data_IF_627246147992
#
_entry.id   IF_627246147992
#
_cell.length_a   1.000
_cell.length_b   1.000
_cell.length_c   1.000
_cell.angle_alpha   90.00
_cell.angle_beta   90.00
_cell.angle_gamma   90.00
#
_symmetry.space_group_name_H-M   'P 1'
#
loop_
_entity.id
_entity.type
_entity.pdbx_description
1 polymer ?
#
# COMPACT_ATOMS: atom_id res chain seq x y z
N UNK A 1 0.57 -7.53 -3.59
CA UNK A 1 1.42 -6.02 -3.63
C UNK A 1 2.97 -6.69 -4.96
N UNK A 2 3.64 -6.93 -4.11
CA UNK A 2 4.92 -7.68 -4.93
C UNK A 2 4.86 -7.81 -6.27
N UNK A 3 4.10 -8.97 -6.19
CA UNK A 3 3.71 -9.63 -7.54
C UNK A 3 3.11 -8.69 -9.07
N UNK A 4 1.99 -7.68 -8.29
CA UNK A 4 1.52 -6.85 -9.05
C UNK A 4 2.37 -5.73 -9.21
N UNK A 5 3.82 -4.78 -8.29
CA UNK A 5 4.61 -4.16 -8.82
C UNK A 5 5.62 -4.74 -9.94
N UNK A 6 6.44 -5.81 -9.68
CA UNK A 6 7.21 -6.68 -10.46
C UNK A 6 6.35 -6.77 -12.05
N UNK A 7 4.63 -7.06 -12.00
CA UNK A 7 4.26 -6.78 -13.16
C UNK A 7 4.17 -5.81 -13.96
N UNK A 8 3.63 -4.84 -13.51
CA UNK A 8 4.05 -3.01 -13.66
C UNK A 8 5.37 -2.72 -14.28
N UNK A 9 6.24 -3.15 -13.31
CA UNK A 9 7.78 -2.83 -13.83
C UNK A 9 8.13 -3.53 -15.20
N UNK A 10 7.50 -4.72 -15.38
CA UNK A 10 7.97 -6.00 -16.37
C UNK A 10 7.53 -5.21 -17.76
N UNK A 11 6.51 -4.66 -17.73
CA UNK A 11 5.66 -4.12 -18.79
C UNK A 11 6.38 -3.34 -19.51
N UNK A 12 7.49 -2.31 -18.53
CA UNK A 12 8.68 -0.98 -19.13
C UNK A 12 9.59 -2.06 -18.91
N UNK A 13 10.05 -2.58 -20.27
CA UNK A 13 11.32 -3.08 -19.90
C UNK A 13 12.34 -2.26 -20.74
N UNK A 14 13.18 -1.43 -20.18
CA UNK A 14 14.66 -1.35 -19.99
C UNK A 14 15.24 0.03 -19.20
N UNK A 15 14.88 -0.58 -18.00
CA UNK A 15 15.65 0.10 -16.74
C UNK A 15 16.51 -0.55 -16.43
N UNK A 16 17.95 -0.40 -16.45
CA UNK A 16 18.80 -0.96 -15.50
C UNK A 16 18.39 -0.15 -14.10
N UNK A 17 17.83 -0.80 -12.78
CA UNK A 17 17.65 -0.49 -11.10
C UNK A 17 19.29 -1.23 -11.06
N UNK A 18 20.30 0.20 -11.10
CA UNK A 18 21.28 -0.05 -10.42
C UNK A 18 21.06 -0.50 -9.41
N UNK A 19 20.39 -0.31 -8.23
CA UNK A 19 19.63 -0.86 -6.74
C UNK A 19 18.62 -1.30 -6.32
N UNK A 20 18.82 -2.57 -5.79
CA UNK A 20 17.22 -3.04 -5.26
C UNK A 20 17.54 -3.23 -4.27
N UNK A 21 16.28 -2.46 -3.38
CA UNK A 21 16.28 -3.05 -1.70
C UNK A 21 15.18 -3.22 -1.85
N UNK A 22 15.08 -4.42 -0.63
CA UNK A 22 13.91 -4.96 -0.43
C UNK A 22 13.60 -4.75 1.46
N UNK A 23 12.55 -4.00 1.53
CA UNK A 23 12.03 -3.88 3.07
C UNK A 23 10.68 -4.21 3.43
N UNK A 24 10.49 -5.31 4.42
CA UNK A 24 9.26 -5.16 5.41
C UNK A 24 8.74 -4.25 5.80
N UNK A 25 9.38 -2.70 6.50
CA UNK A 25 8.95 -2.01 6.69
C UNK A 25 8.67 -0.66 5.63
N UNK A 26 7.47 -0.43 5.82
CA UNK A 26 7.21 0.75 4.89
C UNK A 26 7.83 2.16 5.19
N UNK A 27 8.24 2.60 6.48
CA UNK A 27 9.22 3.63 6.77
C UNK A 27 10.15 3.42 6.48
N UNK A 28 11.03 2.32 6.66
CA UNK A 28 12.59 1.98 6.12
C UNK A 28 12.69 2.50 4.36
N UNK A 29 11.50 1.81 3.81
CA UNK A 29 11.68 2.08 2.49
C UNK A 29 11.30 3.38 2.09
N UNK A 30 10.49 3.92 2.83
CA UNK A 30 10.57 5.71 2.51
C UNK A 30 11.63 6.61 2.73
N UNK A 31 12.64 6.25 3.74
CA UNK A 31 13.69 6.52 4.26
C UNK A 31 14.86 6.07 3.34
N UNK A 32 14.92 5.05 2.54
CA UNK A 32 15.54 5.01 1.80
C UNK A 32 15.20 6.02 0.48
N UNK A 33 14.05 6.25 0.20
CA UNK A 33 14.07 7.05 -0.85
C UNK A 33 14.31 8.08 -0.63
N UNK A 34 14.07 8.86 0.59
CA UNK A 34 14.68 10.14 0.94
C UNK A 34 16.20 10.29 0.88
N UNK A 35 17.36 9.45 1.08
CA UNK A 35 18.98 9.16 0.85
C UNK A 35 19.11 8.70 -0.04
N UNK A 36 17.89 8.56 -1.41
CA UNK A 36 18.57 8.37 -2.65
C UNK A 36 17.97 8.93 -3.51
N UNK A 37 18.28 8.43 -5.25
CA UNK A 37 17.20 8.80 -6.19
C UNK A 37 15.87 7.76 -6.47
N UNK A 38 15.77 6.45 -5.20
CA UNK A 38 15.15 5.57 -5.95
C UNK A 38 13.91 5.95 -5.66
N UNK A 39 12.72 5.27 -6.34
CA UNK A 39 11.50 5.62 -6.28
C UNK A 39 10.74 4.17 -5.46
N UNK A 40 10.08 4.06 -4.91
CA UNK A 40 9.46 3.42 -4.20
C UNK A 40 7.71 3.31 -4.66
N UNK A 41 6.49 2.41 -4.51
CA UNK A 41 5.38 2.43 -4.61
C UNK A 41 4.99 1.78 -3.06
N UNK A 42 3.94 2.98 -2.76
CA UNK A 42 2.83 2.67 -1.49
C UNK A 42 2.15 2.91 -1.40
N UNK A 43 0.70 1.94 -0.56
CA UNK A 43 -0.47 2.00 -0.99
C UNK A 43 -1.17 3.75 -0.41
N UNK A 44 -2.36 3.62 -1.22
CA UNK A 44 -2.75 4.91 -0.84
C UNK A 44 -3.31 5.55 0.52
N UNK A 45 -3.35 4.20 1.67
CA UNK A 45 -3.81 4.44 2.72
C UNK A 45 -2.46 4.81 3.49
N UNK A 46 -1.39 4.98 3.21
CA UNK A 46 -0.29 5.31 3.78
C UNK A 46 0.03 6.40 3.76
N UNK A 47 -0.52 7.27 2.40
CA UNK A 47 -0.69 8.95 2.21
C UNK A 47 -1.06 9.75 3.65
N UNK A 48 -1.85 8.94 4.67
CA UNK A 48 -1.92 10.01 5.68
C UNK A 48 -0.75 10.45 6.56
N UNK A 49 0.24 9.20 6.46
CA UNK A 49 1.57 9.17 7.28
C UNK A 49 2.60 9.75 6.85
N UNK A 50 2.56 10.63 5.81
CA UNK A 50 3.45 11.38 4.98
C UNK A 50 3.10 12.62 5.14
N UNK A 51 4.25 13.15 5.16
CA UNK A 51 4.55 14.40 5.84
C UNK A 51 3.78 14.95 4.80
N UNK A 52 2.88 16.72 5.01
CA UNK A 52 2.47 17.20 3.73
C UNK A 52 4.11 17.47 2.88
N UNK A 53 5.27 18.69 3.22
CA UNK A 53 5.59 18.71 2.60
C UNK A 53 6.67 17.03 1.50
N UNK A 54 6.49 15.89 1.45
CA UNK A 54 6.86 14.95 0.99
C UNK A 54 5.49 14.64 0.07
N UNK A 55 4.52 14.65 0.16
CA UNK A 55 3.60 14.61 -0.42
C UNK A 55 3.22 15.13 -1.95
N UNK A 56 4.14 16.26 -2.36
CA UNK A 56 4.49 16.98 -3.50
C UNK A 56 5.73 15.95 -4.17
N UNK A 57 6.33 14.74 -3.94
CA UNK A 57 6.92 14.34 -4.66
C UNK A 57 6.62 12.72 -5.02
N UNK A 58 4.43 12.48 -4.36
CA UNK A 58 3.85 11.30 -4.94
C UNK A 58 3.21 11.53 -6.03
N UNK A 59 3.37 10.99 -6.71
CA UNK A 59 2.72 10.78 -8.17
C UNK A 59 1.50 9.42 -8.03
N UNK A 60 0.53 9.33 -8.53
CA UNK A 60 -0.38 8.47 -8.69
C UNK A 60 -0.58 8.00 -9.84
N UNK A 61 -0.23 6.38 -9.77
CA UNK A 61 -0.30 5.47 -10.83
C UNK A 61 -2.32 5.39 -11.64
N UNK A 62 -2.06 5.22 -13.01
CA UNK A 62 -3.07 5.45 -13.51
C UNK A 62 -3.96 4.59 -12.44
N UNK A 63 -5.76 4.99 -12.73
CA UNK A 63 -7.14 4.20 -12.41
C UNK A 63 -6.48 2.64 -12.67
N UNK A 64 -6.73 1.57 -11.91
CA UNK A 64 -6.93 0.13 -12.14
C UNK A 64 -5.64 -0.28 -12.33
N UNK A 65 -4.38 0.42 -12.24
CA UNK A 65 -3.28 -0.14 -12.57
C UNK A 65 -2.78 -1.49 -11.41
N UNK A 66 -3.63 -1.02 -9.75
CA UNK A 66 -3.00 -1.50 -9.30
C UNK A 66 -3.82 -1.79 -7.55
N UNK A 67 -4.53 -2.84 -7.35
CA UNK A 67 -5.32 -2.87 -6.00
C UNK A 67 -4.87 -3.65 -5.51
N UNK A 68 -5.46 -3.71 -3.86
CA UNK A 68 -5.28 -4.93 -2.96
C UNK A 68 -6.48 -4.45 -2.36
N UNK A 69 -6.90 -6.10 -2.06
CA UNK A 69 -7.75 -6.70 -1.45
C UNK A 69 -7.89 -6.88 0.23
N UNK A 70 -7.92 -6.41 0.99
CA UNK A 70 -8.20 -6.55 2.63
C UNK A 70 -9.12 -7.08 2.72
N UNK A 71 -8.66 -8.68 3.96
CA UNK A 71 -9.80 -9.28 4.35
C UNK A 71 -9.26 -10.04 5.63
N UNK A 72 -10.41 -9.69 6.38
CA UNK A 72 -10.37 -10.36 7.63
C UNK A 72 -10.42 -12.12 7.80
N UNK A 73 -9.62 -12.90 7.65
CA UNK A 73 -9.23 -14.52 7.68
C UNK A 73 -9.77 -14.96 9.17
N UNK A 74 -10.55 -15.81 9.71
CA UNK A 74 -10.75 -16.69 10.60
C UNK A 74 -11.03 -18.08 10.79
N UNK A 75 -10.99 -18.41 11.75
CA UNK A 75 -10.66 -19.89 11.54
C UNK A 75 -11.87 -20.53 11.57
N UNK A 76 -12.00 -21.87 10.66
CA UNK A 76 -13.14 -22.38 10.38
C UNK A 76 -14.59 -22.84 11.72
N UNK A 77 -13.64 -22.76 12.38
CA UNK A 77 -14.43 -22.99 13.96
C UNK A 77 -14.46 -21.83 14.84
N UNK A 78 -14.68 -20.61 14.34
CA UNK A 78 -14.84 -19.65 15.39
C UNK A 78 -16.00 -19.33 15.56
N UNK A 79 -16.59 -19.76 16.66
CA UNK A 79 -17.83 -19.15 17.04
C UNK A 79 -18.08 -17.97 17.11
N UNK A 80 -17.63 -16.66 17.67
CA UNK A 80 -17.81 -15.31 18.16
C UNK A 80 -18.32 -14.13 16.80
N UNK A 81 -19.30 -14.83 15.90
CA UNK A 81 -19.47 -13.81 14.80
C UNK A 81 -20.21 -12.70 14.73
N UNK A 82 -20.61 -12.54 15.66
CA UNK A 82 -21.26 -11.27 15.74
C UNK A 82 -20.10 -9.89 16.05
N UNK A 83 -18.90 -10.49 16.68
CA UNK A 83 -17.73 -9.97 17.10
C UNK A 83 -17.04 -9.27 15.65
N UNK A 84 -16.55 -10.14 14.94
CA UNK A 84 -16.43 -10.37 13.32
C UNK A 84 -16.86 -9.38 13.22
N UNK A 85 -18.65 -9.63 12.69
CA UNK A 85 -19.20 -8.21 11.62
C UNK A 85 -18.95 -7.31 12.04
N UNK A 86 -18.94 -6.93 13.64
CA UNK A 86 -19.03 -5.55 13.90
C UNK A 86 -17.20 -5.25 13.78
N UNK A 87 -16.63 -5.71 13.84
CA UNK A 87 -15.15 -5.21 13.80
C UNK A 87 -15.42 -4.88 12.27
N UNK A 88 -15.45 -5.64 11.38
CA UNK A 88 -16.02 -5.31 9.83
C UNK A 88 -16.27 -4.04 9.56
N UNK A 89 -17.87 -3.81 10.06
CA UNK A 89 -18.52 -2.85 10.02
C UNK A 89 -17.68 -1.32 10.57
N UNK A 90 -17.06 -1.46 11.68
CA UNK A 90 -16.27 -0.07 12.12
C UNK A 90 -14.88 0.22 11.31
N UNK A 91 -13.95 -1.37 10.61
CA UNK A 91 -13.39 -1.20 9.24
C UNK A 91 -13.81 -0.31 8.23
N UNK A 92 -14.83 -1.06 7.73
CA UNK A 92 -15.64 -0.06 6.82
C UNK A 92 -16.00 1.36 7.01
N UNK A 93 -16.22 1.81 7.76
CA UNK A 93 -16.30 2.89 8.39
C UNK A 93 -15.42 3.68 8.12
N UNK A 94 -14.18 3.50 8.73
CA UNK A 94 -12.79 4.59 8.75
C UNK A 94 -12.37 3.73 7.26
N UNK A 95 -12.01 2.83 6.66
CA UNK A 95 -11.97 2.63 5.59
C UNK A 95 -12.32 3.52 4.04
N UNK A 96 -13.96 3.83 4.34
CA UNK A 96 -14.59 4.50 3.33
C UNK A 96 -14.34 6.30 3.51
N UNK A 97 -14.50 6.60 5.11
CA UNK A 97 -13.83 8.03 5.62
C UNK A 97 -12.14 8.06 5.12
N UNK A 98 -11.36 7.40 4.75
CA UNK A 98 -10.50 7.61 4.13
C UNK A 98 -10.27 7.61 2.46
N UNK A 99 -10.96 6.82 2.02
CA UNK A 99 -11.18 6.65 0.41
C UNK A 99 -12.13 7.98 -0.30
N UNK A 100 -12.96 8.71 0.85
CA UNK A 100 -13.25 9.78 0.38
C UNK A 100 -12.50 11.32 0.30
N UNK A 101 -11.15 11.26 0.89
CA UNK A 101 -10.64 11.84 0.99
C UNK A 101 -9.77 11.88 -0.16
#
# INVERSE_FOLDING_TARGET
MRDQIIELCQARRNVPSHYHFESGSLDTLMRIVDCTSCLTIIPEMALEYIPAERRRQVKTLAKGATSRRIAIAVRRTYVKNSIINALEGTILEHAGAAAMK
#
